data_IF_515570037173
#
_entry.id   IF_515570037173
#
_cell.length_a   1.000
_cell.length_b   1.000
_cell.length_c   1.000
_cell.angle_alpha   90.00
_cell.angle_beta   90.00
_cell.angle_gamma   90.00
#
_symmetry.space_group_name_H-M   'P 1'
#
loop_
_entity.id
_entity.type
_entity.pdbx_description
1 polymer ?
#
# COMPACT_ATOMS: atom_id res chain seq x y z
N UNK A 1 28.64 19.82 42.11
CA UNK A 1 28.94 20.53 41.13
C UNK A 1 28.51 19.48 40.10
N UNK A 2 27.73 19.81 39.08
CA UNK A 2 26.95 19.38 38.37
C UNK A 2 27.22 19.13 36.56
N UNK A 3 27.29 17.96 35.62
CA UNK A 3 27.48 17.77 34.57
C UNK A 3 26.36 18.55 33.59
N UNK A 4 26.32 19.27 32.93
CA UNK A 4 25.43 19.58 31.88
C UNK A 4 25.68 18.43 30.94
N UNK A 5 24.73 17.45 30.12
CA UNK A 5 24.90 17.32 28.78
C UNK A 5 24.44 17.95 27.93
N UNK A 6 24.96 18.65 26.99
CA UNK A 6 23.80 19.44 25.95
C UNK A 6 23.95 17.81 24.19
N UNK A 7 23.12 17.59 24.02
CA UNK A 7 22.76 16.89 22.75
C UNK A 7 22.66 17.75 21.60
N UNK A 8 23.19 17.78 20.63
CA UNK A 8 23.26 18.10 19.42
C UNK A 8 21.95 18.13 18.60
N UNK A 9 20.86 18.99 18.31
CA UNK A 9 19.64 18.36 17.51
C UNK A 9 20.23 17.89 16.07
N UNK A 10 19.66 16.84 15.72
CA UNK A 10 20.03 16.38 14.39
C UNK A 10 19.66 17.22 13.64
N UNK A 11 20.26 17.73 12.29
CA UNK A 11 19.54 18.68 11.09
C UNK A 11 18.55 18.08 10.63
N UNK A 12 17.64 18.23 10.56
CA UNK A 12 16.67 17.94 9.79
C UNK A 12 16.54 17.86 8.66
N UNK A 13 16.86 16.44 7.62
CA UNK A 13 17.20 16.37 6.13
C UNK A 13 15.93 17.10 5.53
N UNK A 14 16.44 17.78 4.60
CA UNK A 14 15.34 18.24 3.55
C UNK A 14 14.15 17.16 3.23
N UNK A 15 13.15 17.41 3.41
CA UNK A 15 12.39 15.87 2.81
C UNK A 15 12.68 15.61 1.13
N UNK A 16 13.40 14.51 0.95
CA UNK A 16 13.36 14.14 0.11
C UNK A 16 12.42 14.57 -1.35
N UNK A 17 12.69 15.50 -2.50
CA UNK A 17 11.60 15.21 -3.45
C UNK A 17 10.06 14.51 -3.32
N UNK A 18 9.44 15.02 -2.73
CA UNK A 18 8.22 13.74 -2.95
C UNK A 18 8.20 12.83 -4.76
N UNK A 19 8.56 11.35 -4.00
CA UNK A 19 9.39 11.11 -5.55
C UNK A 19 7.92 11.28 -6.34
N UNK A 20 8.16 11.35 -7.71
CA UNK A 20 7.24 11.82 -8.75
C UNK A 20 6.11 10.53 -8.71
N UNK A 21 4.99 11.19 -8.39
CA UNK A 21 3.96 9.75 -8.04
C UNK A 21 4.17 8.68 -9.39
N UNK A 22 4.43 7.14 -9.11
CA UNK A 22 4.40 6.40 -9.73
C UNK A 22 3.31 6.25 -11.27
N UNK A 23 3.96 6.55 -12.37
CA UNK A 23 3.39 6.73 -13.58
C UNK A 23 2.86 5.42 -13.68
N UNK A 24 1.93 4.43 -12.81
CA UNK A 24 1.47 3.08 -13.22
C UNK A 24 0.11 3.32 -14.17
N UNK A 25 -0.01 2.99 -15.13
CA UNK A 25 -1.13 2.53 -15.41
C UNK A 25 -2.37 1.94 -14.94
N UNK A 26 -3.38 2.15 -15.33
CA UNK A 26 -4.66 1.62 -14.59
C UNK A 26 -4.85 0.38 -14.05
N UNK A 27 -4.58 -0.78 -15.04
CA UNK A 27 -4.24 -1.89 -15.08
C UNK A 27 -3.48 -2.34 -14.30
N UNK A 28 -2.20 -2.29 -14.58
CA UNK A 28 -0.81 -2.18 -13.84
C UNK A 28 -1.46 -2.14 -12.26
N UNK A 29 -1.95 -1.02 -12.31
CA UNK A 29 -2.64 -0.89 -10.30
C UNK A 29 -3.02 -1.71 -9.91
N UNK A 30 -4.47 -1.72 -10.99
CA UNK A 30 -4.94 -2.86 -10.11
C UNK A 30 -4.71 -4.11 -10.41
N UNK A 31 -3.67 -4.31 -11.08
CA UNK A 31 -3.18 -6.11 -10.54
C UNK A 31 -2.05 -6.27 -9.72
N UNK A 32 -1.08 -5.11 -8.99
CA UNK A 32 -0.83 -5.24 -8.09
C UNK A 32 -1.74 -5.09 -7.06
N UNK A 33 -2.62 -4.49 -6.78
CA UNK A 33 -3.69 -4.17 -5.94
C UNK A 33 -3.97 -5.81 -5.27
N UNK A 34 -4.43 -6.17 -6.24
CA UNK A 34 -4.91 -8.03 -6.29
C UNK A 34 -3.90 -8.55 -5.78
N UNK A 35 -2.58 -8.75 -6.21
CA UNK A 35 -1.69 -9.45 -5.46
C UNK A 35 -1.56 -8.99 -4.32
N UNK A 36 -1.51 -7.98 -3.98
CA UNK A 36 -1.38 -7.53 -2.38
C UNK A 36 -1.98 -8.08 -1.20
N UNK A 37 -3.43 -7.59 -2.14
CA UNK A 37 -4.62 -8.77 -0.97
C UNK A 37 -4.16 -10.07 -1.41
N UNK A 38 -3.96 -10.75 -1.91
CA UNK A 38 -3.62 -12.17 -1.90
C UNK A 38 -2.55 -12.63 -1.06
N UNK A 39 -1.16 -11.60 -0.82
CA UNK A 39 -0.42 -11.45 0.16
C UNK A 39 -0.95 -11.29 1.36
N UNK A 40 -1.82 -10.49 1.50
CA UNK A 40 -1.60 -10.00 2.86
C UNK A 40 -2.88 -10.31 3.91
N UNK A 41 -3.91 -11.22 3.18
CA UNK A 41 -5.76 -11.51 3.33
C UNK A 41 -5.34 -12.39 4.57
N UNK A 42 -4.48 -13.94 4.13
CA UNK A 42 -3.88 -14.86 5.11
C UNK A 42 -3.64 -14.31 6.49
N UNK A 43 -2.93 -13.16 6.66
CA UNK A 43 -1.97 -12.59 7.74
C UNK A 43 -3.25 -11.88 8.72
N UNK A 44 -4.76 -11.42 8.20
CA UNK A 44 -5.62 -10.32 8.94
C UNK A 44 -6.77 -11.88 9.50
N UNK A 45 -5.89 -11.65 10.75
CA UNK A 45 -6.94 -12.46 12.10
C UNK A 45 -8.15 -12.25 12.46
N UNK A 46 -8.47 -10.90 12.13
CA UNK A 46 -9.97 -10.97 12.51
C UNK A 46 -10.62 -10.35 11.51
N UNK A 47 -12.14 -11.70 11.82
CA UNK A 47 -12.57 -12.31 10.76
C UNK A 47 -13.57 -10.90 9.62
N UNK A 48 -14.07 -10.83 10.25
CA UNK A 48 -14.90 -9.38 9.69
C UNK A 48 -14.01 -8.72 8.89
N UNK A 49 -12.70 -7.94 9.03
CA UNK A 49 -11.60 -7.80 8.32
C UNK A 49 -11.28 -8.31 7.21
N UNK A 50 -11.28 -9.91 7.47
CA UNK A 50 -10.64 -10.18 6.10
C UNK A 50 -11.80 -10.72 5.53
N UNK A 51 -12.99 -10.94 5.58
CA UNK A 51 -13.97 -11.01 4.63
C UNK A 51 -14.39 -9.99 3.71
N UNK A 52 -14.05 -8.76 4.32
CA UNK A 52 -14.38 -7.35 3.47
C UNK A 52 -13.03 -7.44 2.88
N UNK A 53 -11.83 -7.73 2.70
CA UNK A 53 -10.37 -8.02 2.38
C UNK A 53 -10.84 -8.82 1.13
N UNK A 54 -11.17 -9.87 1.38
CA UNK A 54 -11.78 -11.31 0.27
C UNK A 54 -12.71 -10.52 -0.69
N UNK A 55 -13.87 -9.91 -0.27
CA UNK A 55 -14.91 -9.04 -0.76
C UNK A 55 -14.49 -8.18 -1.99
N UNK A 56 -13.35 -7.34 -1.27
CA UNK A 56 -12.73 -6.42 -2.59
C UNK A 56 -11.82 -7.14 -3.15
N UNK A 57 -11.14 -7.88 -2.94
CA UNK A 57 -10.37 -9.04 -3.84
C UNK A 57 -11.01 -8.92 -5.11
N UNK A 58 -12.14 -9.73 -4.96
CA UNK A 58 -13.01 -10.36 -5.89
C UNK A 58 -13.61 -8.99 -6.52
N UNK A 59 -14.38 -8.36 -6.07
CA UNK A 59 -14.60 -7.08 -6.97
C UNK A 59 -13.47 -6.71 -8.16
N UNK A 60 -12.35 -6.91 -7.38
CA UNK A 60 -11.43 -5.52 -8.06
C UNK A 60 -10.83 -7.06 -9.38
N UNK A 61 -10.70 -8.41 -9.40
CA UNK A 61 -10.58 -9.54 -9.83
C UNK A 61 -11.53 -9.35 -11.01
N UNK A 62 -12.94 -9.25 -10.64
CA UNK A 62 -14.02 -9.49 -12.12
C UNK A 62 -13.78 -7.98 -12.73
N UNK A 63 -13.67 -6.96 -12.37
CA UNK A 63 -13.66 -6.26 -12.84
C UNK A 63 -12.10 -6.10 -13.74
N UNK A 64 -10.94 -6.50 -13.52
CA UNK A 64 -10.05 -6.54 -14.04
C UNK A 64 -10.54 -7.62 -15.05
N UNK A 65 -10.97 -8.62 -15.39
CA UNK A 65 -11.43 -9.35 -16.16
C UNK A 65 -12.20 -9.16 -16.80
N UNK A 66 -13.42 -8.50 -16.66
CA UNK A 66 -13.91 -7.79 -17.35
C UNK A 66 -13.67 -6.53 -18.16
N UNK A 67 -12.48 -5.96 -17.70
CA UNK A 67 -11.83 -4.71 -19.00
C UNK A 67 -10.81 -5.74 -19.73
N UNK A 68 -10.15 -6.71 -19.51
CA UNK A 68 -9.20 -7.87 -20.26
C UNK A 68 -10.35 -8.24 -21.86
N UNK A 69 -11.73 -8.96 -21.23
CA UNK A 69 -12.46 -8.80 -22.32
C UNK A 69 -13.51 -7.88 -22.96
N UNK A 70 -12.74 -6.73 -22.46
CA UNK A 70 -13.26 -5.55 -23.35
C UNK A 70 -12.75 -4.82 -24.50
N UNK A 71 -11.40 -5.07 -24.52
CA UNK A 71 -10.47 -4.46 -24.98
C UNK A 71 -10.08 -5.70 -26.23
#
# INVERSE_FOLDING_TARGET
MGLVLQFRVPERQPAEPESEPLQVDLMTAVDVAIRDLDDIIPYIFHTGIREQAEACRRMLQDSFDAALQAG
#
